data_IF_963813267059
#
_entry.id   IF_963813267059
#
_cell.length_a   1.000
_cell.length_b   1.000
_cell.length_c   1.000
_cell.angle_alpha   90.00
_cell.angle_beta   90.00
_cell.angle_gamma   90.00
#
_symmetry.space_group_name_H-M   'P 1'
#
loop_
_entity.id
_entity.type
_entity.pdbx_description
1 polymer ?
#
# COMPACT_ATOMS: atom_id res chain seq x y z
N UNK A 1 -18.88 -12.86 0.19
CA UNK A 1 -17.94 -11.20 -0.29
C UNK A 1 -16.14 -11.36 -0.99
N UNK A 2 -16.21 -10.50 -1.93
CA UNK A 2 -14.91 -10.75 -2.18
C UNK A 2 -14.12 -9.66 -1.95
N UNK A 3 -12.71 -10.29 -1.66
CA UNK A 3 -11.64 -9.67 -1.19
C UNK A 3 -10.80 -8.54 -2.03
N UNK A 4 -10.68 -7.22 -2.21
CA UNK A 4 -9.38 -7.33 -3.30
C UNK A 4 -8.26 -6.37 -2.92
N UNK A 5 -7.01 -7.18 -2.63
CA UNK A 5 -5.96 -6.69 -2.23
C UNK A 5 -5.41 -5.71 -3.31
N UNK A 6 -5.00 -4.65 -2.53
CA UNK A 6 -4.04 -3.79 -3.33
C UNK A 6 -2.59 -3.64 -2.86
N UNK A 7 -0.95 -3.42 -3.67
CA UNK A 7 -0.13 -3.84 -3.40
C UNK A 7 0.35 -2.16 -2.96
N UNK A 8 1.92 -2.23 -2.19
CA UNK A 8 2.38 -0.90 -2.42
C UNK A 8 3.23 -0.51 -3.47
N UNK A 9 3.66 0.59 -3.50
CA UNK A 9 4.49 0.85 -4.40
C UNK A 9 5.60 0.05 -4.82
N UNK A 10 5.92 0.30 -5.98
CA UNK A 10 7.18 -0.80 -6.16
C UNK A 10 6.52 -2.26 -6.12
N UNK A 11 5.51 -2.68 -5.82
CA UNK A 11 5.17 -4.00 -5.45
C UNK A 11 4.09 -4.71 -6.37
N UNK A 12 4.14 -5.66 -6.51
CA UNK A 12 2.97 -6.69 -7.30
C UNK A 12 1.99 -7.66 -6.25
N UNK A 13 1.01 -8.44 -7.12
CA UNK A 13 0.04 -9.49 -6.24
C UNK A 13 1.12 -10.03 -4.96
N UNK A 14 2.44 -10.51 -5.28
CA UNK A 14 3.30 -11.30 -4.70
C UNK A 14 3.84 -10.87 -3.08
N UNK A 15 3.63 -9.45 -2.88
CA UNK A 15 3.19 -8.79 -1.70
C UNK A 15 2.53 -9.88 -0.63
N UNK A 16 1.19 -10.19 -0.98
CA UNK A 16 0.36 -10.68 -0.21
C UNK A 16 0.71 -12.43 -0.05
N UNK A 17 1.65 -12.87 -0.77
CA UNK A 17 1.99 -14.56 -1.33
C UNK A 17 2.02 -15.34 0.36
N UNK A 18 2.43 -14.57 1.14
CA UNK A 18 2.30 -15.40 2.70
C UNK A 18 0.95 -14.93 3.49
N UNK A 19 0.18 -14.05 3.01
CA UNK A 19 -1.06 -13.59 3.94
C UNK A 19 -2.01 -15.41 3.34
N UNK A 20 -2.73 -15.22 4.73
CA UNK A 20 -3.13 -16.75 4.83
C UNK A 20 -4.82 -16.36 5.04
N UNK A 21 -5.77 -15.83 4.11
CA UNK A 21 -6.94 -15.60 3.74
C UNK A 21 -7.62 -16.70 3.14
N UNK A 22 -7.63 -18.21 3.70
CA UNK A 22 -8.30 -19.11 3.47
C UNK A 22 -9.82 -19.31 3.49
N UNK A 23 -10.18 -19.49 2.47
CA UNK A 23 -12.04 -18.89 3.03
C UNK A 23 -12.43 -17.97 2.48
N UNK A 24 -11.45 -17.04 2.14
CA UNK A 24 -12.49 -15.50 1.26
C UNK A 24 -12.26 -15.93 -0.23
N UNK A 25 -12.82 -15.62 -0.81
CA UNK A 25 -12.72 -15.15 -2.56
C UNK A 25 -11.63 -13.83 -2.03
N UNK A 26 -10.19 -14.31 -2.49
CA UNK A 26 -9.35 -13.01 -2.52
C UNK A 26 -8.85 -13.13 -4.27
N UNK A 27 -8.38 -11.73 -4.65
CA UNK A 27 -8.33 -11.15 -5.44
C UNK A 27 -7.44 -10.19 -5.15
N UNK A 28 -6.25 -10.64 -5.76
CA UNK A 28 -4.91 -9.57 -5.70
C UNK A 28 -4.69 -9.09 -7.24
N UNK A 29 -4.99 -7.78 -7.09
CA UNK A 29 -4.51 -6.97 -7.87
C UNK A 29 -3.20 -6.55 -8.51
N UNK A 30 -2.58 -6.12 -9.77
CA UNK A 30 -1.50 -5.75 -9.83
C UNK A 30 -1.78 -4.26 -10.52
N UNK A 31 -1.26 -3.74 -10.76
CA UNK A 31 -0.76 -1.96 -10.86
C UNK A 31 -1.04 -2.01 -12.62
N UNK A 32 -2.20 -0.95 -12.52
CA UNK A 32 -1.96 -0.77 -14.25
C UNK A 32 -0.78 0.13 -15.14
N UNK A 33 -0.88 0.48 -15.92
CA UNK A 33 0.33 1.28 -16.33
C UNK A 33 0.08 2.97 -15.99
N UNK A 34 1.05 3.72 -15.63
CA UNK A 34 0.91 4.95 -14.62
C UNK A 34 1.35 5.94 -16.09
N UNK A 35 0.17 6.73 -16.02
CA UNK A 35 0.87 8.08 -17.26
C UNK A 35 1.13 9.33 -16.37
N UNK A 36 2.02 9.91 -16.98
CA UNK A 36 3.25 10.56 -17.00
C UNK A 36 2.23 11.63 -15.74
N UNK A 37 2.33 12.16 -14.24
CA UNK A 37 1.71 13.59 -13.73
C UNK A 37 -0.04 12.79 -13.30
N UNK A 38 -0.54 11.37 -13.39
CA UNK A 38 -1.72 10.70 -13.13
C UNK A 38 -1.51 10.95 -11.70
N UNK A 39 -2.68 10.94 -10.90
CA UNK A 39 -3.46 11.33 -9.25
C UNK A 39 -3.37 9.90 -9.35
N UNK A 40 -3.21 9.73 -7.81
CA UNK A 40 -4.28 8.15 -7.17
C UNK A 40 -5.21 7.93 -7.59
N UNK A 41 -6.29 9.05 -7.53
CA UNK A 41 -7.63 8.94 -8.57
C UNK A 41 -7.72 8.40 -9.53
N UNK A 42 -6.88 8.77 -10.53
CA UNK A 42 -6.48 8.38 -11.78
C UNK A 42 -6.40 6.93 -11.78
N UNK A 43 -5.40 6.69 -11.23
CA UNK A 43 -5.12 5.25 -10.67
C UNK A 43 -6.09 3.87 -10.09
N UNK A 44 -7.02 4.86 -9.31
CA UNK A 44 -8.20 4.46 -9.03
C UNK A 44 -9.06 3.47 -9.89
N UNK A 45 -9.14 4.88 -10.98
CA UNK A 45 -10.29 4.85 -11.90
C UNK A 45 -9.90 3.61 -12.97
N UNK A 46 -8.45 3.59 -13.37
CA UNK A 46 -8.12 2.29 -13.82
C UNK A 46 -8.20 1.10 -13.23
N UNK A 47 -8.01 0.94 -12.34
CA UNK A 47 -8.41 -0.23 -11.20
C UNK A 47 -9.76 -0.46 -11.15
N UNK A 48 -10.79 0.09 -11.30
CA UNK A 48 -11.82 0.25 -10.75
C UNK A 48 -12.11 -0.67 -11.97
N UNK A 49 -12.01 -0.83 -13.23
CA UNK A 49 -11.99 -1.88 -14.30
C UNK A 49 -12.19 -3.50 -14.11
N UNK A 50 -11.14 -3.73 -12.81
CA UNK A 50 -10.74 -5.34 -12.00
C UNK A 50 -12.40 -5.29 -11.13
N UNK A 51 -12.92 -4.71 -10.44
CA UNK A 51 -13.78 -4.52 -9.69
C UNK A 51 -15.20 -4.77 -10.25
N UNK A 52 -15.38 -6.15 -9.79
CA UNK A 52 -16.94 -6.55 -10.20
C UNK A 52 -18.23 -5.45 -9.73
N UNK A 53 -18.68 -4.64 -10.56
CA UNK A 53 -19.80 -3.92 -10.14
C UNK A 53 -21.35 -4.45 -9.34
N UNK A 54 -21.56 -3.95 -8.46
CA UNK A 54 -22.85 -4.75 -8.02
C UNK A 54 -22.65 -6.14 -6.92
N UNK A 55 -21.61 -6.52 -6.92
CA UNK A 55 -20.99 -7.02 -5.84
C UNK A 55 -20.60 -6.83 -4.41
N UNK A 56 -21.03 -7.16 -3.25
CA UNK A 56 -20.13 -7.12 -2.19
C UNK A 56 -18.49 -7.32 -2.12
N UNK A 57 -17.83 -6.70 -1.94
CA UNK A 57 -16.41 -6.36 -1.69
C UNK A 57 -15.76 -5.60 -0.58
N UNK A 58 -14.69 -6.35 -0.53
CA UNK A 58 -13.55 -5.30 0.38
C UNK A 58 -12.25 -5.08 -0.14
N UNK A 59 -12.29 -3.93 0.14
CA UNK A 59 -10.73 -3.18 -0.23
C UNK A 59 -9.76 -3.28 0.57
N UNK A 60 -8.50 -4.18 0.31
CA UNK A 60 -7.22 -4.15 1.81
C UNK A 60 -6.21 -3.82 0.66
N UNK A 61 -5.78 -2.65 0.73
CA UNK A 61 -4.36 -2.47 0.89
C UNK A 61 -3.09 -1.57 1.51
N UNK A 62 -2.04 -1.90 1.05
CA UNK A 62 -1.01 -1.82 1.33
C UNK A 62 0.03 -0.40 1.17
N UNK A 63 0.09 0.69 2.16
CA UNK A 63 0.96 1.77 1.70
C UNK A 63 0.27 2.38 0.82
N UNK A 64 0.70 2.61 -0.18
CA UNK A 64 0.16 3.46 -1.55
C UNK A 64 -1.44 2.33 -1.87
N UNK A 65 -1.23 1.24 -2.05
CA UNK A 65 -2.62 0.63 -2.02
C UNK A 65 -3.66 0.93 -1.33
N UNK A 66 -3.21 1.02 0.24
CA UNK A 66 -4.59 1.73 1.33
C UNK A 66 -5.18 3.20 1.00
N UNK A 67 -3.67 3.75 -0.38
CA UNK A 67 -4.53 5.05 -0.62
C UNK A 67 -5.18 5.29 -1.44
N UNK A 68 -4.82 4.37 -2.21
CA UNK A 68 -5.57 3.78 -3.88
C UNK A 68 -7.19 3.37 -3.65
N UNK A 69 -6.66 2.36 -2.35
CA UNK A 69 -8.54 1.68 -2.23
C UNK A 69 -9.18 2.81 -1.57
N UNK A 70 -8.63 3.72 -1.26
CA UNK A 70 -9.80 4.66 -0.45
C UNK A 70 -10.60 5.72 -1.17
N UNK A 71 -9.54 5.93 -2.63
CA UNK A 71 -9.90 6.10 -3.85
C UNK A 71 -11.04 5.56 -4.62
N UNK A 72 -10.80 4.21 -4.90
CA UNK A 72 -11.52 3.52 -5.55
C UNK A 72 -12.84 3.09 -5.11
N UNK A 73 -12.75 3.08 -3.21
CA UNK A 73 -13.80 2.90 -2.38
C UNK A 73 -14.73 4.39 -2.80
N UNK A 74 -14.82 5.27 -3.45
CA UNK A 74 -15.35 6.51 -3.63
C UNK A 74 -16.20 5.89 -4.59
N UNK A 75 -15.53 5.29 -5.57
CA UNK A 75 -16.09 4.91 -6.85
C UNK A 75 -16.94 3.19 -6.96
N UNK A 76 -16.84 2.73 -5.78
CA UNK A 76 -17.23 1.12 -5.94
C UNK A 76 -18.27 0.86 -5.00
N UNK A 77 -17.52 1.48 -3.86
CA UNK A 77 -19.29 1.41 -2.57
C UNK A 77 -18.60 0.39 -1.78
N UNK A 78 -17.76 -0.24 -1.54
CA UNK A 78 -17.44 -1.30 -0.73
C UNK A 78 -17.86 -1.16 0.45
N UNK A 79 -17.95 -3.05 1.26
CA UNK A 79 -18.64 -2.57 2.47
C UNK A 79 -17.68 -2.09 3.58
N UNK A 80 -16.29 -1.75 3.37
CA UNK A 80 -15.04 -1.46 3.96
C UNK A 80 -14.04 -1.30 3.50
N UNK A 81 -12.93 -0.92 3.57
CA UNK A 81 -11.92 -0.58 3.50
C UNK A 81 -10.88 -0.68 4.68
N UNK A 82 -9.65 -1.82 4.26
CA UNK A 82 -8.96 -2.08 4.85
C UNK A 82 -7.15 -1.92 4.84
N UNK A 83 -7.02 -0.60 5.42
CA UNK A 83 -5.41 -0.33 5.63
C UNK A 83 -4.36 -0.79 6.31
N UNK A 84 -3.43 -1.16 5.92
CA UNK A 84 -1.93 -1.91 6.36
C UNK A 84 -1.04 -0.63 6.20
N UNK A 85 -0.24 -0.39 7.10
CA UNK A 85 0.71 0.20 6.86
C UNK A 85 0.17 1.50 5.60
N UNK A 86 -0.49 2.38 6.30
CA UNK A 86 -0.79 3.00 4.85
C UNK A 86 -1.33 4.49 5.46
N UNK A 87 -1.67 5.48 5.09
CA UNK A 87 -2.46 7.15 5.62
C UNK A 87 -3.73 7.11 5.01
N UNK A 88 -4.40 7.92 6.14
CA UNK A 88 -5.82 8.47 5.67
C UNK A 88 -5.62 9.77 4.66
N UNK A 89 -4.84 10.24 5.24
CA UNK A 89 -4.73 12.21 4.42
C UNK A 89 -3.37 12.53 4.28
N UNK A 90 -2.90 13.57 4.34
CA UNK A 90 -1.85 14.37 4.29
C UNK A 90 -1.59 15.10 6.03
N UNK A 91 -2.63 14.95 6.50
CA UNK A 91 -2.18 15.77 7.83
C UNK A 91 -1.58 14.31 9.01
N UNK A 92 -1.32 13.19 8.96
CA UNK A 92 -0.79 12.23 8.91
C UNK A 92 0.67 11.68 8.59
N UNK A 93 1.26 12.52 7.74
CA UNK A 93 2.35 12.72 6.88
C UNK A 93 3.63 12.88 7.78
N UNK A 94 4.73 12.61 8.26
CA UNK A 94 5.72 13.01 8.61
C UNK A 94 6.00 14.32 8.48
N UNK A 95 6.89 15.19 9.02
CA UNK A 95 7.66 16.73 8.25
C UNK A 95 8.84 16.30 7.31
N UNK A 96 9.55 15.15 7.12
CA UNK A 96 10.20 14.34 6.21
C UNK A 96 9.74 14.19 5.04
N UNK A 97 8.29 13.72 5.26
CA UNK A 97 7.09 12.85 3.76
C UNK A 97 7.00 14.34 3.55
N UNK A 98 6.41 15.62 4.22
CA UNK A 98 6.01 17.01 3.86
C UNK A 98 7.29 17.55 3.28
N UNK A 99 8.51 17.71 3.68
CA UNK A 99 9.59 17.96 2.69
C UNK A 99 9.90 17.68 1.81
N UNK A 100 9.63 16.32 1.66
CA UNK A 100 9.88 15.90 0.33
C UNK A 100 9.17 15.59 -1.19
N UNK A 101 7.89 16.33 -0.56
CA UNK A 101 7.11 16.75 -1.26
C UNK A 101 7.46 17.75 -1.81
N UNK A 102 7.46 18.55 -1.15
CA UNK A 102 7.95 20.52 -1.31
C UNK A 102 9.40 20.25 -2.47
N UNK A 103 10.41 19.61 -1.97
CA UNK A 103 11.66 19.64 -2.82
C UNK A 103 11.57 18.70 -3.87
N UNK A 104 10.44 17.60 -4.03
CA UNK A 104 10.42 17.06 -5.16
C UNK A 104 10.76 16.02 -5.90
N UNK A 105 11.88 15.43 -4.36
CA UNK A 105 12.89 14.71 -4.86
C UNK A 105 12.23 13.32 -5.41
N UNK A 106 11.42 12.97 -5.16
CA UNK A 106 10.73 11.67 -6.04
C UNK A 106 11.24 11.67 -7.50
N UNK A 107 11.32 12.89 -8.30
CA UNK A 107 12.11 12.73 -9.51
C UNK A 107 13.33 12.32 -9.86
N UNK A 108 14.12 12.31 -8.76
CA UNK A 108 15.77 11.90 -9.02
C UNK A 108 15.37 9.80 -8.90
N UNK A 109 14.61 9.19 -8.90
CA UNK A 109 14.28 7.84 -8.63
C UNK A 109 14.50 7.64 -9.99
N UNK A 110 15.27 7.21 -10.28
CA UNK A 110 15.84 6.41 -11.14
C UNK A 110 16.42 4.52 -11.05
N UNK A 111 16.33 3.97 -12.15
CA UNK A 111 17.38 2.73 -12.00
C UNK A 111 18.36 2.39 -11.19
N UNK A 112 19.17 3.16 -11.30
CA UNK A 112 20.69 3.66 -10.55
C UNK A 112 20.50 4.01 -9.38
N UNK A 113 20.07 4.97 -9.03
CA UNK A 113 19.30 5.67 -7.00
C UNK A 113 18.53 4.22 -6.66
N UNK A 114 17.51 3.58 -7.06
CA UNK A 114 16.92 2.37 -6.49
C UNK A 114 17.86 1.41 -6.37
N UNK A 115 18.96 1.10 -6.92
CA UNK A 115 20.54 0.04 -6.81
C UNK A 115 20.83 0.93 -5.59
N UNK A 116 21.45 1.69 -5.72
CA UNK A 116 22.50 2.23 -4.81
C UNK A 116 22.07 2.91 -3.45
N UNK A 117 20.60 3.10 -3.69
CA UNK A 117 20.26 3.19 -2.35
C UNK A 117 19.42 1.81 -1.04
N UNK A 118 19.48 0.94 -2.41
CA UNK A 118 18.91 -0.40 -2.09
C UNK A 118 19.14 -0.59 -0.44
N UNK A 119 20.96 -0.97 -0.12
CA UNK A 119 21.28 -1.66 0.96
C UNK A 119 20.18 -0.65 2.38
N UNK A 120 20.33 0.89 2.25
CA UNK A 120 19.49 1.79 3.08
C UNK A 120 18.15 1.54 3.45
N UNK A 121 17.40 0.66 2.46
CA UNK A 121 15.89 0.36 2.59
C UNK A 121 16.09 -0.78 3.47
N UNK A 122 17.25 -1.82 3.42
CA UNK A 122 17.23 -3.05 4.48
C UNK A 122 17.41 -2.64 5.65
N UNK A 123 17.34 -1.14 5.87
CA UNK A 123 17.51 -0.70 7.35
C UNK A 123 16.30 -0.13 7.95
N UNK A 124 15.72 -0.25 6.70
CA UNK A 124 14.11 0.29 7.49
C UNK A 124 13.05 -1.22 7.67
N UNK A 125 13.25 -2.47 7.58
CA UNK A 125 12.54 -3.35 8.19
C UNK A 125 12.69 -4.50 7.04
N UNK A 126 13.46 -4.38 6.20
CA UNK A 126 13.62 -5.55 5.60
C UNK A 126 14.71 -6.61 6.05
N UNK A 127 15.17 -7.84 6.92
CA UNK A 127 15.57 -8.45 7.73
C UNK A 127 16.31 -9.51 7.09
N UNK A 128 15.60 -10.18 6.22
CA UNK A 128 15.78 -11.43 5.52
C UNK A 128 16.01 -11.54 4.27
N UNK A 129 17.14 -12.32 3.33
CA UNK A 129 17.52 -12.42 2.34
C UNK A 129 16.36 -12.48 1.28
N UNK A 130 15.60 -13.49 1.83
CA UNK A 130 14.33 -13.57 1.03
C UNK A 130 13.32 -12.68 0.68
N UNK A 131 12.81 -12.12 1.69
CA UNK A 131 11.86 -11.00 1.52
C UNK A 131 12.96 -9.57 0.56
N UNK A 132 14.26 -9.66 1.29
CA UNK A 132 14.61 -8.47 0.40
C UNK A 132 14.72 -8.77 -1.15
N UNK A 133 15.23 -9.86 -1.48
CA UNK A 133 15.26 -10.68 -2.76
C UNK A 133 14.05 -10.16 -3.66
N UNK A 134 13.24 -10.55 -2.99
CA UNK A 134 11.27 -10.92 -3.34
C UNK A 134 10.96 -9.42 -4.10
N UNK A 135 11.09 -8.26 -3.32
CA UNK A 135 11.11 -6.98 -2.70
C UNK A 135 12.41 -6.28 -4.28
N UNK A 136 13.34 -6.30 -4.12
CA UNK A 136 14.02 -6.07 -5.29
C UNK A 136 13.72 -6.60 -6.85
N UNK A 137 13.03 -7.96 -6.79
CA UNK A 137 12.32 -8.65 -7.97
C UNK A 137 10.97 -7.78 -8.64
N UNK A 138 10.31 -7.51 -7.29
CA UNK A 138 9.09 -6.67 -7.56
C UNK A 138 9.21 -5.05 -8.34
N UNK A 139 10.28 -4.22 -7.66
CA UNK A 139 10.28 -2.73 -7.84
C UNK A 139 11.05 -2.74 -9.24
N UNK A 140 11.93 -4.13 -9.58
CA UNK A 140 12.75 -4.08 -11.04
C UNK A 140 11.61 -4.49 -11.90
N UNK A 141 10.69 -5.27 -11.63
CA UNK A 141 9.50 -5.59 -12.49
C UNK A 141 8.39 -4.56 -12.62
N UNK A 142 8.48 -3.63 -12.13
CA UNK A 142 7.47 -2.48 -12.01
C UNK A 142 8.08 -0.82 -12.19
N UNK A 143 9.47 -0.92 -12.84
CA UNK A 143 10.25 -0.02 -13.02
C UNK A 143 10.34 1.16 -12.51
N UNK A 144 11.85 1.83 -12.76
CA UNK A 144 11.45 2.99 -11.97
C UNK A 144 10.99 4.34 -12.20
N UNK A 145 10.57 4.44 -13.64
CA UNK A 145 9.69 5.24 -13.94
C UNK A 145 8.14 5.66 -13.56
N UNK A 146 8.00 4.14 -13.08
CA UNK A 146 6.56 3.80 -12.27
C UNK A 146 6.29 3.94 -11.33
N UNK A 147 7.60 3.80 -10.50
CA UNK A 147 7.59 3.88 -8.68
C UNK A 147 7.94 5.46 -8.71
N UNK A 148 8.82 6.27 -9.90
CA UNK A 148 8.45 7.55 -9.54
C UNK A 148 7.42 8.49 -9.80
N UNK A 149 6.65 7.81 -10.76
CA UNK A 149 5.12 8.44 -10.84
C UNK A 149 3.96 8.41 -9.89
N UNK A 150 4.33 6.96 -9.40
CA UNK A 150 3.40 6.82 -8.51
C UNK A 150 3.83 7.48 -6.71
N UNK A 151 4.64 7.62 -6.21
CA UNK A 151 5.37 8.53 -5.68
C UNK A 151 5.05 9.88 -5.83
N UNK A 152 5.37 10.37 -7.29
CA UNK A 152 4.78 11.60 -7.31
C UNK A 152 3.30 11.74 -7.25
N UNK A 153 2.80 11.03 -7.19
CA UNK A 153 1.00 11.05 -7.28
C UNK A 153 0.67 10.70 -5.35
N UNK A 154 2.14 9.66 -4.59
CA UNK A 154 1.45 9.91 -3.70
C UNK A 154 1.50 11.48 -2.75
N UNK A 155 2.85 11.63 -3.38
CA UNK A 155 3.27 13.37 -2.62
C UNK A 155 2.28 14.51 -2.90
N UNK A 156 1.10 14.24 -3.85
CA UNK A 156 0.54 15.02 -4.11
C UNK A 156 -1.50 15.18 -3.71
N UNK A 157 -1.41 13.43 -3.31
CA UNK A 157 -2.72 13.28 -2.84
C UNK A 157 -3.13 13.92 -1.79
N UNK A 158 -4.39 14.41 -1.69
CA UNK A 158 -4.65 15.20 -0.53
C UNK A 158 -6.13 14.64 0.09
N UNK A 159 -5.78 13.21 0.29
CA UNK A 159 -7.30 12.70 0.81
C UNK A 159 -8.33 11.99 0.29
N UNK A 160 -8.79 11.08 0.53
CA UNK A 160 -10.00 10.68 -0.26
C UNK A 160 -11.35 11.26 -0.14
N UNK A 161 -12.44 11.39 -0.73
CA UNK A 161 -13.28 11.53 -0.48
C UNK A 161 -13.87 10.39 0.60
N UNK A 162 -14.02 8.88 0.28
CA UNK A 162 -14.25 7.96 1.06
C UNK A 162 -14.50 8.58 2.55
N UNK A 163 -15.83 8.00 3.12
CA UNK A 163 -16.42 7.73 4.15
C UNK A 163 -16.82 6.89 4.88
N UNK A 164 -16.95 5.65 4.25
CA UNK A 164 -17.56 4.44 5.26
C UNK A 164 -16.55 3.97 5.81
N UNK A 165 -17.13 2.50 5.97
CA UNK A 165 -16.11 1.84 7.18
C UNK A 165 -14.77 1.63 6.62
N UNK A 166 -13.96 2.01 8.06
CA UNK A 166 -11.95 1.88 7.49
C UNK A 166 -11.31 1.14 8.71
N UNK A 167 -10.70 0.26 8.68
CA UNK A 167 -10.21 -0.27 9.63
C UNK A 167 -8.55 -0.62 9.10
N UNK A 168 -8.15 0.16 10.38
CA UNK A 168 -6.17 0.23 9.88
C UNK A 168 -5.72 -1.09 10.45
N UNK A 169 -4.67 -1.98 10.37
CA UNK A 169 -3.80 -2.40 10.51
C UNK A 169 -2.24 -1.98 10.18
N UNK A 170 -1.70 -1.52 11.66
CA UNK A 170 -0.78 -0.36 11.53
C UNK A 170 0.32 -1.27 12.36
N UNK A 171 1.89 -1.72 12.02
CA UNK A 171 3.14 -1.97 12.95
C UNK A 171 3.74 -0.75 13.28
N UNK A 172 4.28 -1.04 14.69
CA UNK A 172 4.53 -0.30 15.94
C UNK A 172 6.25 -0.03 15.52
N UNK A 173 6.76 -0.63 14.72
CA UNK A 173 8.27 -0.21 14.32
C UNK A 173 8.03 0.24 12.56
N UNK A 174 7.16 1.02 12.11
CA UNK A 174 7.18 1.02 10.59
C UNK A 174 7.73 2.69 10.78
N UNK A 175 8.62 2.80 9.88
CA UNK A 175 9.76 4.16 9.91
C UNK A 175 9.50 4.83 8.49
N UNK A 176 8.82 3.97 7.62
CA UNK A 176 8.00 4.97 6.24
C UNK A 176 6.90 5.58 6.70
N UNK A 177 5.93 4.99 7.10
CA UNK A 177 4.43 5.11 7.21
C UNK A 177 4.20 5.24 9.23
N UNK A 178 5.20 6.12 9.99
CA UNK A 178 5.64 6.59 11.66
C UNK A 178 3.68 6.35 12.22
N UNK A 179 3.26 5.04 12.70
CA UNK A 179 1.98 5.59 13.25
C UNK A 179 1.82 6.40 14.30
N UNK A 180 1.05 7.53 13.82
CA UNK A 180 1.27 8.79 14.93
C UNK A 180 -0.53 9.19 14.90
N UNK A 181 -1.44 7.89 14.69
CA UNK A 181 -2.73 8.45 14.87
C UNK A 181 -3.43 6.75 15.64
N UNK A 182 -4.71 6.73 15.98
CA UNK A 182 -5.14 5.51 16.03
C UNK A 182 -5.31 4.27 15.09
N UNK A 183 -4.98 3.31 15.77
CA UNK A 183 -4.92 2.01 14.75
C UNK A 183 -6.22 0.74 15.21
N UNK A 184 -6.52 0.08 14.78
CA UNK A 184 -7.52 -0.83 14.99
C UNK A 184 -7.06 -1.99 15.10
N UNK A 185 -5.49 -2.44 14.44
CA UNK A 185 -4.78 -3.51 15.12
C UNK A 185 -3.44 -2.83 14.93
N UNK A 186 -2.99 -3.40 15.94
CA UNK A 186 -1.12 -3.23 15.97
C UNK A 186 -0.10 -4.17 16.06
N UNK A 187 0.21 -4.35 15.02
CA UNK A 187 1.79 -5.68 14.76
C UNK A 187 2.77 -4.80 15.74
N UNK A 188 2.90 -5.86 16.59
CA UNK A 188 3.78 -5.64 17.35
C UNK A 188 5.52 -6.23 16.61
N UNK A 189 6.19 -4.71 17.04
CA UNK A 189 7.17 -5.08 15.61
C UNK A 189 7.42 -5.08 14.29
N UNK A 190 6.28 -4.83 14.07
CA UNK A 190 5.70 -4.58 12.71
C UNK A 190 6.34 -3.58 11.74
N UNK A 191 7.48 -3.86 10.66
CA UNK A 191 7.79 -2.57 10.31
C UNK A 191 6.64 -2.57 8.95
N UNK A 192 7.61 -1.50 7.76
CA UNK A 192 6.40 -1.19 6.76
C UNK A 192 6.19 -1.91 5.95
N UNK A 193 6.97 -3.34 5.87
CA UNK A 193 5.94 -4.57 5.08
C UNK A 193 6.17 -5.78 5.65
N UNK A 194 5.49 -5.52 6.75
CA UNK A 194 5.16 -6.40 7.48
C UNK A 194 3.82 -7.79 6.91
N UNK A 195 3.96 -7.38 6.22
CA UNK A 195 3.04 -8.50 5.25
C UNK A 195 3.46 -9.40 4.90
N UNK A 196 4.98 -9.62 4.49
CA UNK A 196 6.22 -10.15 3.93
C UNK A 196 6.72 -10.61 5.51
N UNK A 197 6.61 -10.01 6.51
CA UNK A 197 7.89 -10.44 7.87
C UNK A 197 7.19 -10.67 8.83
N UNK A 198 5.71 -10.22 9.50
CA UNK A 198 5.08 -10.60 9.62
C UNK A 198 3.22 -11.09 9.39
N UNK A 199 3.62 -11.75 8.35
CA UNK A 199 2.28 -12.45 7.71
C UNK A 199 1.41 -13.15 8.64
N UNK A 200 1.69 -13.85 9.64
CA UNK A 200 1.09 -14.82 10.23
C UNK A 200 0.11 -13.68 11.33
N UNK A 201 0.87 -12.77 12.05
CA UNK A 201 0.01 -11.82 12.43
C UNK A 201 -1.04 -10.79 12.23
N UNK A 202 -0.39 -10.69 10.66
CA UNK A 202 -1.28 -9.41 9.43
C UNK A 202 -2.59 -10.47 9.10
N UNK A 203 -2.37 -11.76 9.18
CA UNK A 203 -3.71 -12.80 8.63
C UNK A 203 -4.29 -12.70 9.49
N UNK A 204 -4.42 -12.75 10.77
CA UNK A 204 -4.86 -12.91 11.69
C UNK A 204 -6.18 -11.42 11.94
N UNK A 205 -4.81 -10.36 12.13
CA UNK A 205 -5.58 -9.33 12.20
C UNK A 205 -6.45 -8.83 11.05
N UNK A 206 -6.10 -9.61 9.89
CA UNK A 206 -7.15 -9.04 8.40
C UNK A 206 -8.23 -9.70 8.34
N UNK A 207 -8.08 -10.88 8.92
CA UNK A 207 -9.15 -12.10 9.54
C UNK A 207 -10.22 -11.25 10.39
N UNK A 208 -9.60 -10.73 11.56
CA UNK A 208 -10.49 -10.37 12.52
C UNK A 208 -11.27 -8.52 11.53
N UNK A 209 -9.83 -8.18 10.71
CA UNK A 209 -10.94 -7.13 10.03
C UNK A 209 -12.02 -7.24 8.90
N UNK A 210 -12.02 -8.83 8.44
CA UNK A 210 -13.06 -9.10 7.02
C UNK A 210 -14.33 -9.26 8.25
N UNK A 211 -14.35 -9.96 9.55
CA UNK A 211 -15.31 -10.09 9.74
C UNK A 211 -16.29 -9.96 10.81
N UNK A 212 -15.81 -8.74 11.26
CA UNK A 212 -16.59 -7.15 11.48
C UNK A 212 -16.95 -6.08 10.68
#
# INVERSE_FOLDING_TARGET
>A
VKVYLLPGIGCDHRLYERIDLSGYAVVALDWPAFAPGCTLADIAMEMSKAVQKGEPHILVGVSMGGMVAQELAAMTNPKKVVLISSWTGPREWSLLARAGSSFQLYRSITHFTMWATWPVKRILGQRDRATDRLLWEMACKESARKIRIGTGAILRWTGSPWKGPLVRIHGDNDSVVPMRFPVDHVVRGGAHIMVLTRAEEVSQALRAALTA
#
